data_IF_703249661218
#
_entry.id   IF_703249661218
#
_cell.length_a   1.000
_cell.length_b   1.000
_cell.length_c   1.000
_cell.angle_alpha   90.00
_cell.angle_beta   90.00
_cell.angle_gamma   90.00
#
_symmetry.space_group_name_H-M   'P 1'
#
loop_
_entity.id
_entity.type
_entity.pdbx_description
1 polymer ?
#
# COMPACT_ATOMS: atom_id res chain seq x y z
N UNK A 1 -2.21 -5.18 -31.55
CA UNK A 1 -0.91 -5.82 -30.38
C UNK A 1 -1.70 -5.86 -29.02
N UNK A 2 -1.60 -6.34 -27.90
CA UNK A 2 -2.65 -6.07 -26.56
C UNK A 2 -1.10 -5.82 -26.33
N UNK A 3 -0.65 -4.99 -25.63
CA UNK A 3 0.69 -4.91 -25.03
C UNK A 3 0.25 -5.08 -23.44
N UNK A 4 0.62 -6.57 -23.69
CA UNK A 4 0.45 -7.41 -22.34
C UNK A 4 0.85 -6.50 -20.92
N UNK A 5 0.56 -5.66 -20.07
CA UNK A 5 1.80 -4.84 -19.04
C UNK A 5 1.28 -5.70 -18.42
N UNK A 6 3.13 -5.85 -17.80
CA UNK A 6 3.55 -6.53 -16.56
C UNK A 6 2.85 -6.43 -15.31
N UNK A 7 2.33 -7.36 -14.99
CA UNK A 7 1.85 -6.68 -13.57
C UNK A 7 2.44 -6.68 -12.30
N UNK A 8 2.19 -5.83 -11.65
CA UNK A 8 3.52 -5.35 -10.13
C UNK A 8 2.84 -6.38 -9.21
N UNK A 9 3.71 -7.43 -9.21
CA UNK A 9 3.21 -8.50 -8.67
C UNK A 9 3.63 -8.36 -7.33
N UNK A 10 4.60 -7.43 -6.91
CA UNK A 10 4.90 -7.21 -5.75
C UNK A 10 4.03 -6.44 -4.69
N UNK A 11 3.05 -5.67 -5.11
CA UNK A 11 2.28 -4.91 -4.77
C UNK A 11 1.03 -5.60 -4.63
N UNK A 12 0.67 -7.07 -5.46
CA UNK A 12 -0.48 -7.86 -5.17
C UNK A 12 0.07 -8.41 -3.95
N UNK A 13 1.54 -8.77 -3.98
CA UNK A 13 2.07 -9.44 -2.92
C UNK A 13 1.67 -9.22 -1.23
N UNK A 14 2.40 -7.88 -1.71
CA UNK A 14 2.10 -6.86 -0.03
C UNK A 14 1.15 -6.71 0.49
N UNK A 15 -0.17 -6.01 -1.00
CA UNK A 15 -1.10 -6.07 -0.53
C UNK A 15 -1.94 -7.28 0.08
N UNK A 16 -1.96 -8.17 -0.40
CA UNK A 16 -2.78 -9.53 0.09
C UNK A 16 -2.21 -9.77 1.57
N UNK A 17 -0.76 -9.90 1.69
CA UNK A 17 -0.53 -10.27 2.77
C UNK A 17 -0.67 -9.50 3.63
N UNK A 18 -0.59 -8.00 3.71
CA UNK A 18 -1.11 -7.07 4.18
C UNK A 18 -2.59 -7.11 4.95
N UNK A 19 -3.44 -8.11 4.17
CA UNK A 19 -4.35 -8.20 4.62
C UNK A 19 -4.62 -9.18 5.61
N UNK A 20 -3.99 -10.13 5.19
CA UNK A 20 -3.45 -11.42 5.87
C UNK A 20 -3.23 -11.03 7.85
N UNK A 21 -2.15 -10.22 7.74
CA UNK A 21 -1.57 -9.64 9.04
C UNK A 21 -2.55 -8.54 9.62
N UNK A 22 -3.44 -8.19 9.06
CA UNK A 22 -4.76 -7.44 9.88
C UNK A 22 -5.74 -8.19 10.25
N UNK A 23 -5.78 -9.49 9.86
CA UNK A 23 -6.55 -10.28 10.49
C UNK A 23 -6.20 -10.98 11.70
N UNK A 24 -4.73 -11.13 12.18
CA UNK A 24 -4.30 -11.49 13.00
C UNK A 24 -4.41 -10.60 14.40
N UNK A 25 -4.59 -11.48 15.63
CA UNK A 25 -4.82 -12.71 15.91
C UNK A 25 -6.69 -13.42 15.33
N UNK A 26 -6.54 -14.23 14.53
CA UNK A 26 -8.09 -14.75 14.08
C UNK A 26 -8.88 -14.94 14.84
N UNK A 27 -9.37 -14.77 16.52
CA UNK A 27 -10.02 -14.79 16.97
C UNK A 27 -10.97 -13.92 17.61
N UNK A 28 -10.27 -12.42 17.49
CA UNK A 28 -11.07 -11.12 17.67
C UNK A 28 -11.59 -10.56 16.64
N UNK A 29 -11.81 -11.00 15.38
CA UNK A 29 -11.77 -10.28 14.31
C UNK A 29 -13.73 -10.32 14.32
N UNK A 30 -14.17 -9.40 13.25
CA UNK A 30 -15.83 -9.78 12.82
C UNK A 30 -15.20 -10.16 11.48
N UNK A 31 -15.94 -11.41 11.30
CA UNK A 31 -16.13 -12.48 10.33
C UNK A 31 -16.82 -11.10 9.29
N UNK A 32 -17.82 -11.07 9.59
CA UNK A 32 -18.58 -10.28 8.09
C UNK A 32 -17.63 -8.35 7.53
N UNK A 33 -17.32 -8.27 8.38
CA UNK A 33 -16.23 -7.27 7.80
C UNK A 33 -15.07 -7.42 6.99
N UNK A 34 -14.48 -9.00 7.55
CA UNK A 34 -13.54 -9.53 6.89
C UNK A 34 -13.58 -10.08 5.33
N UNK A 35 -14.70 -10.31 5.13
CA UNK A 35 -15.42 -10.77 4.11
C UNK A 35 -15.62 -9.61 2.93
N UNK A 36 -15.65 -8.45 3.79
CA UNK A 36 -16.04 -7.11 2.79
C UNK A 36 -15.19 -6.64 2.93
N UNK A 37 -13.73 -6.83 3.14
CA UNK A 37 -12.67 -6.29 2.72
C UNK A 37 -11.74 -6.92 1.49
N UNK A 38 -12.28 -8.42 1.03
CA UNK A 38 -11.71 -8.58 -0.10
C UNK A 38 -12.60 -8.03 -1.16
N UNK A 39 -13.73 -7.56 -1.25
CA UNK A 39 -14.24 -7.03 -2.77
C UNK A 39 -13.38 -5.35 -2.82
N UNK A 40 -13.17 -4.88 -1.26
CA UNK A 40 -12.18 -3.55 -1.00
C UNK A 40 -10.97 -3.73 -1.38
N UNK A 41 -10.44 -4.74 -1.09
CA UNK A 41 -9.26 -4.84 -1.63
C UNK A 41 -9.18 -5.48 -3.34
N UNK A 42 -9.61 -6.22 -3.59
CA UNK A 42 -9.87 -6.51 -5.29
C UNK A 42 -9.73 -5.39 -6.06
N UNK A 43 -10.80 -4.21 -5.55
CA UNK A 43 -10.66 -3.34 -6.59
C UNK A 43 -9.21 -1.56 -6.46
N UNK A 44 -9.32 -2.59 -4.76
CA UNK A 44 -8.39 -1.09 -4.41
C UNK A 44 -6.64 -0.98 -5.03
N UNK A 45 -6.34 -2.58 -5.00
CA UNK A 45 -5.17 -2.61 -5.78
C UNK A 45 -5.05 -2.77 -6.91
N UNK A 46 -5.98 -3.36 -7.91
CA UNK A 46 -6.06 -2.42 -9.49
C UNK A 46 -5.63 -0.93 -9.44
N UNK A 47 -6.18 -0.21 -8.63
CA UNK A 47 -6.66 1.06 -8.56
C UNK A 47 -4.94 1.93 -8.04
N UNK A 48 -4.24 1.42 -6.98
CA UNK A 48 -2.80 1.20 -6.64
C UNK A 48 -1.83 1.19 -7.90
N UNK A 49 -1.98 -0.02 -8.74
CA UNK A 49 -1.23 -0.27 -9.25
C UNK A 49 -1.01 0.47 -10.51
N UNK A 50 -2.58 1.25 -11.26
CA UNK A 50 -2.93 2.01 -12.42
C UNK A 50 -2.05 3.06 -11.76
N UNK A 51 -2.21 4.04 -10.88
CA UNK A 51 -1.90 5.20 -10.09
C UNK A 51 -0.20 5.29 -9.59
N UNK A 52 0.17 4.17 -9.04
CA UNK A 52 1.61 4.33 -9.15
C UNK A 52 2.69 4.87 -9.67
N UNK A 53 2.29 4.78 -11.24
CA UNK A 53 3.40 4.96 -11.95
C UNK A 53 3.21 6.74 -12.76
N UNK A 54 1.96 7.50 -12.42
CA UNK A 54 1.69 8.53 -12.42
C UNK A 54 1.88 9.42 -11.15
N UNK A 55 1.76 8.61 -9.80
CA UNK A 55 2.09 9.58 -8.73
C UNK A 55 3.84 9.65 -8.68
N UNK A 56 4.49 8.34 -9.01
CA UNK A 56 5.84 8.68 -8.85
C UNK A 56 6.16 9.81 -9.84
N UNK A 57 5.64 10.50 -11.40
CA UNK A 57 6.03 11.42 -11.62
C UNK A 57 5.44 12.82 -11.76
N UNK A 58 4.46 12.77 -10.78
CA UNK A 58 3.13 13.91 -10.34
C UNK A 58 2.66 14.30 -11.63
N UNK A 59 1.85 13.68 -12.42
CA UNK A 59 1.16 13.48 -13.61
C UNK A 59 -0.06 12.79 -13.18
N UNK A 60 -1.15 13.62 -12.28
CA UNK A 60 -2.51 13.04 -12.21
C UNK A 60 -3.19 13.79 -12.76
N UNK A 61 -4.36 13.22 -13.49
CA UNK A 61 -5.44 13.90 -14.31
C UNK A 61 -6.91 14.09 -13.44
N UNK A 62 -7.62 14.37 -13.46
CA UNK A 62 -8.43 14.59 -13.03
C UNK A 62 -9.11 13.13 -12.92
N UNK A 63 -9.50 12.12 -13.74
CA UNK A 63 -10.21 11.00 -13.40
C UNK A 63 -8.86 10.33 -12.55
N UNK A 64 -7.58 10.61 -12.36
CA UNK A 64 -7.10 9.81 -11.40
C UNK A 64 -7.67 10.04 -9.55
N UNK A 65 -7.92 11.57 -9.57
CA UNK A 65 -8.35 11.63 -8.75
C UNK A 65 -9.63 10.91 -8.38
N UNK A 66 -10.15 10.54 -8.96
CA UNK A 66 -11.69 10.35 -9.06
C UNK A 66 -11.24 8.62 -8.45
N UNK A 67 -10.24 8.01 -9.13
CA UNK A 67 -9.96 6.53 -8.62
C UNK A 67 -9.26 6.92 -7.25
N UNK A 68 -8.54 7.64 -6.71
CA UNK A 68 -8.12 7.96 -5.33
C UNK A 68 -9.27 8.34 -4.27
N UNK A 69 -10.93 8.89 -4.54
CA UNK A 69 -11.35 9.25 -3.46
C UNK A 69 -12.39 7.84 -3.42
N UNK A 70 -12.17 6.85 -4.99
CA UNK A 70 -13.34 5.69 -4.76
C UNK A 70 -12.10 4.67 -3.93
N UNK A 71 -11.32 4.66 -4.34
CA UNK A 71 -10.46 4.05 -3.49
C UNK A 71 -10.46 4.57 -2.11
N UNK A 72 -10.94 5.74 -1.46
CA UNK A 72 -11.13 6.24 -0.74
C UNK A 72 -12.06 6.03 0.21
N UNK A 73 -13.43 5.68 -0.27
CA UNK A 73 -14.92 5.71 0.04
C UNK A 73 -14.60 4.55 1.30
N UNK A 74 -13.86 2.94 1.38
CA UNK A 74 -13.87 2.23 2.47
C UNK A 74 -13.47 2.49 3.81
N UNK A 75 -12.75 3.71 3.72
CA UNK A 75 -12.42 4.26 5.12
C UNK A 75 -12.97 5.52 5.42
N UNK A 76 -13.62 5.32 5.04
CA UNK A 76 -14.58 6.63 6.24
C UNK A 76 -15.50 6.05 7.31
N UNK A 77 -15.95 4.40 6.52
CA UNK A 77 -16.68 3.52 7.39
C UNK A 77 -15.89 3.21 8.87
N UNK A 78 -14.80 3.62 8.76
CA UNK A 78 -13.66 2.93 9.88
C UNK A 78 -14.28 3.84 11.48
N UNK A 79 -13.71 3.10 12.35
CA UNK A 79 -13.65 3.83 13.85
C UNK A 79 -12.25 4.97 14.06
N UNK A 80 -13.11 6.22 14.30
CA UNK A 80 -11.67 6.66 14.61
C UNK A 80 -10.54 6.10 15.77
N UNK A 81 -9.09 6.46 15.11
CA UNK A 81 -8.02 5.62 15.63
C UNK A 81 -6.57 6.30 15.18
N UNK A 82 -6.43 6.65 16.45
CA UNK A 82 -4.73 7.48 16.28
C UNK A 82 -3.87 6.64 15.17
N UNK A 83 -3.84 5.34 15.44
CA UNK A 83 -3.08 4.40 14.42
C UNK A 83 -3.40 4.93 12.91
N UNK A 84 -4.52 5.74 12.62
CA UNK A 84 -4.86 6.04 10.95
C UNK A 84 -3.69 6.89 10.55
N UNK A 85 -3.32 7.85 11.56
CA UNK A 85 -2.38 9.17 11.37
C UNK A 85 -1.12 8.08 10.30
N UNK A 86 -0.42 7.00 10.89
CA UNK A 86 0.56 6.50 10.24
C UNK A 86 0.87 6.34 8.83
N UNK A 87 -0.06 5.60 8.16
CA UNK A 87 -0.45 5.40 6.86
C UNK A 87 -1.15 6.86 5.82
N UNK A 88 -1.48 7.75 6.77
CA UNK A 88 -1.68 9.48 6.22
C UNK A 88 -0.02 9.90 6.12
N UNK A 89 0.63 9.66 7.34
CA UNK A 89 1.93 10.43 7.29
C UNK A 89 2.54 9.67 6.11
N UNK A 90 3.11 8.50 5.98
CA UNK A 90 3.22 8.05 5.09
C UNK A 90 3.08 8.28 3.62
N UNK A 91 2.02 8.21 3.12
CA UNK A 91 1.34 8.39 1.75
C UNK A 91 1.93 9.95 1.69
N UNK A 92 1.36 11.10 2.60
CA UNK A 92 1.75 12.57 2.33
C UNK A 92 3.77 12.63 1.87
N UNK A 93 4.64 12.05 3.11
CA UNK A 93 5.84 12.12 3.03
C UNK A 93 6.21 11.51 1.35
N UNK A 94 5.60 10.10 0.98
CA UNK A 94 5.83 9.83 -0.17
C UNK A 94 5.48 10.45 -1.25
N UNK A 95 4.72 11.77 -1.09
CA UNK A 95 4.38 12.65 -2.16
C UNK A 95 5.15 13.44 -2.48
N UNK A 96 5.86 14.12 -0.94
CA UNK A 96 6.62 15.26 -1.35
C UNK A 96 7.89 14.92 -1.52
N UNK A 97 8.37 13.39 -0.91
CA UNK A 97 9.63 12.70 -1.85
C UNK A 97 9.77 12.46 -3.14
N UNK A 98 8.26 12.78 -3.94
CA UNK A 98 8.14 12.21 -5.25
C UNK A 98 8.67 13.68 -6.22
N UNK A 99 7.79 14.68 -5.10
CA UNK A 99 7.99 16.41 -5.30
C UNK A 99 9.33 16.59 -5.75
N UNK A 100 10.25 16.30 -4.38
CA UNK A 100 11.97 16.79 -4.54
C UNK A 100 12.42 15.84 -5.20
N UNK A 101 11.93 14.91 -6.33
CA UNK A 101 12.59 14.03 -7.18
C UNK A 101 13.37 13.00 -6.68
N UNK A 102 13.30 12.55 -5.41
CA UNK A 102 14.29 11.73 -4.22
C UNK A 102 13.11 10.37 -4.68
N UNK A 103 13.21 9.57 -5.79
CA UNK A 103 12.38 8.33 -6.03
C UNK A 103 12.62 7.11 -5.01
N UNK A 104 14.09 7.29 -4.70
CA UNK A 104 14.51 6.14 -4.23
C UNK A 104 13.63 5.98 -2.90
N UNK A 105 13.69 7.29 -2.29
CA UNK A 105 12.57 6.94 -0.74
C UNK A 105 11.68 7.18 -0.83
N UNK A 106 10.85 8.03 -1.93
CA UNK A 106 9.28 7.94 -2.42
C UNK A 106 8.93 6.06 -2.37
N UNK A 107 10.02 5.61 -3.35
CA UNK A 107 9.65 4.05 -3.09
C UNK A 107 9.51 3.36 -2.32
N UNK A 108 10.25 3.63 -1.10
CA UNK A 108 10.49 3.17 -0.01
C UNK A 108 9.43 3.48 0.82
N UNK A 109 9.22 4.29 0.81
CA UNK A 109 7.81 5.05 1.89
C UNK A 109 6.48 4.44 1.22
N UNK A 110 6.71 4.60 0.06
CA UNK A 110 5.31 4.23 -0.83
C UNK A 110 5.32 2.64 -0.44
N UNK A 111 5.96 1.62 -0.64
CA UNK A 111 6.02 0.52 -0.41
C UNK A 111 5.72 -0.05 0.99
N UNK A 112 6.39 1.07 2.13
CA UNK A 112 6.13 0.66 3.18
C UNK A 112 4.24 1.41 3.70
N UNK A 113 3.72 2.55 3.02
CA UNK A 113 2.50 2.67 2.75
C UNK A 113 1.36 1.78 2.55
N UNK A 114 1.95 1.03 1.53
CA UNK A 114 1.30 -0.28 1.40
C UNK A 114 0.56 -1.27 2.47
N UNK A 115 1.97 -1.65 3.22
CA UNK A 115 2.26 -2.63 4.68
C UNK A 115 1.45 -1.73 5.55
N UNK A 116 1.31 -0.73 5.61
CA UNK A 116 0.43 -0.01 7.08
C UNK A 116 -1.31 0.25 6.43
N UNK A 117 -1.69 0.12 5.23
CA UNK A 117 -2.83 -0.41 5.37
C UNK A 117 -3.37 -1.72 6.01
N UNK A 118 -2.23 -2.44 6.65
CA UNK A 118 -2.96 -3.62 7.96
C UNK A 118 -3.25 -3.28 8.93
N UNK A 119 -2.68 -1.76 9.65
CA UNK A 119 -3.38 -1.13 10.34
C UNK A 119 -4.61 -0.82 9.86
N UNK A 120 -4.66 -0.08 8.92
CA UNK A 120 -6.34 0.31 8.99
C UNK A 120 -7.30 -0.50 8.52
N UNK A 121 -6.63 -2.13 7.68
CA UNK A 121 -7.58 -3.23 7.64
C UNK A 121 -7.86 -3.61 9.08
N UNK A 122 -6.90 -3.92 10.13
CA UNK A 122 -7.09 -4.43 11.44
C UNK A 122 -8.33 -3.12 11.90
N UNK A 123 -8.14 -1.74 12.28
CA UNK A 123 -8.93 -1.54 12.52
C UNK A 123 -10.62 -1.28 11.79
N UNK A 124 -10.68 -1.63 10.65
CA UNK A 124 -11.88 -2.18 10.15
C UNK A 124 -12.56 -3.58 10.57
N UNK A 125 -11.67 -4.26 10.85
CA UNK A 125 -12.34 -5.65 11.26
C UNK A 125 -12.32 -5.58 12.73
N UNK A 126 -12.13 -4.69 13.39
CA UNK A 126 -12.30 -4.68 14.52
C UNK A 126 -10.94 -5.36 15.53
N UNK A 127 -10.04 -5.73 14.94
CA UNK A 127 -8.89 -6.63 15.26
C UNK A 127 -7.98 -5.30 16.11
N UNK A 128 -7.99 -5.14 17.60
CA UNK A 128 -7.33 -4.16 18.28
C UNK A 128 -5.88 -4.77 18.67
N UNK A 129 -5.59 -6.04 18.30
CA UNK A 129 -4.29 -6.13 18.25
C UNK A 129 -3.60 -5.71 17.31
N UNK A 130 -2.80 -4.67 17.17
CA UNK A 130 -1.98 -4.28 15.73
C UNK A 130 -0.78 -4.49 15.54
N UNK A 131 0.06 -5.00 17.17
CA UNK A 131 0.83 -5.16 16.93
C UNK A 131 1.63 -6.26 15.78
N UNK A 132 1.23 -6.91 15.07
CA UNK A 132 1.20 -8.20 13.68
C UNK A 132 1.55 -6.92 12.83
N UNK A 133 0.84 -6.14 12.18
CA UNK A 133 0.82 -4.71 11.68
C UNK A 133 2.03 -4.05 11.43
N UNK A 134 2.43 -3.62 12.97
CA UNK A 134 3.64 -2.70 13.36
C UNK A 134 4.78 -3.57 12.87
N UNK A 135 4.80 -4.65 13.32
CA UNK A 135 6.24 -5.58 13.07
C UNK A 135 6.26 -5.90 11.03
N UNK A 136 4.97 -5.94 11.04
CA UNK A 136 4.98 -6.16 9.21
C UNK A 136 4.89 -4.99 8.43
N UNK A 137 4.71 -3.34 9.31
CA UNK A 137 5.51 -2.52 8.51
C UNK A 137 7.01 -2.45 8.76
N UNK A 138 7.68 -2.39 9.73
CA UNK A 138 9.12 -2.48 9.78
C UNK A 138 9.72 -3.65 9.02
N UNK A 139 9.26 -4.89 8.69
CA UNK A 139 9.55 -5.74 7.98
C UNK A 139 9.52 -5.17 6.04
N UNK A 140 8.57 -4.92 5.92
CA UNK A 140 8.53 -4.19 4.60
C UNK A 140 9.37 -3.02 4.54
N UNK A 141 9.42 -2.56 5.41
CA UNK A 141 10.81 -0.95 5.01
C UNK A 141 11.38 -1.35 5.18
N UNK A 142 12.08 -2.25 6.06
CA UNK A 142 13.52 -2.76 5.81
C UNK A 142 13.70 -3.32 4.47
N UNK A 143 12.86 -4.32 3.86
CA UNK A 143 13.00 -5.31 2.79
C UNK A 143 13.04 -4.06 1.32
N UNK A 144 11.77 -2.86 1.36
CA UNK A 144 12.23 -2.05 0.25
C UNK A 144 13.55 -0.86 0.69
N UNK A 145 14.34 -0.76 1.82
CA UNK A 145 15.29 0.02 1.81
C UNK A 145 16.61 -1.37 0.98
N UNK A 146 16.59 -2.39 1.67
CA UNK A 146 17.03 -3.28 1.00
C UNK A 146 17.56 -3.12 -0.38
N UNK A 147 15.98 -3.63 -0.92
CA UNK A 147 15.74 -3.68 -2.61
C UNK A 147 16.58 -2.56 -3.40
N UNK A 148 15.87 -0.90 -2.79
CA UNK A 148 15.89 -0.01 -2.85
C UNK A 148 17.70 0.32 -3.20
N UNK A 149 18.25 0.00 -1.87
CA UNK A 149 19.49 0.37 -2.09
C UNK A 149 20.53 -0.79 -2.61
N UNK A 150 20.02 -1.40 -3.21
CA UNK A 150 20.97 -2.58 -4.34
C UNK A 150 20.45 -2.24 -5.94
N UNK A 151 20.00 -1.90 -6.05
CA UNK A 151 19.48 -1.30 -7.59
C UNK A 151 20.61 -0.48 -8.18
N UNK A 152 21.19 0.25 -7.58
CA UNK A 152 22.41 0.91 -8.44
C UNK A 152 23.44 0.03 -8.58
N UNK A 153 23.67 -1.14 -7.53
CA UNK A 153 24.77 -2.45 -7.92
C UNK A 153 24.19 -3.42 -8.68
N UNK A 154 23.04 -3.69 -9.27
CA UNK A 154 22.86 -4.42 -9.74
C UNK A 154 23.05 -4.31 -11.57
N UNK A 155 23.78 -5.12 -11.92
CA UNK A 155 24.13 -5.32 -13.23
C UNK A 155 22.76 -5.80 -13.88
N UNK A 156 21.90 -4.79 -14.24
CA UNK A 156 20.58 -5.11 -15.29
C UNK A 156 20.96 -5.12 -16.48
N UNK A 157 20.71 -6.25 -17.22
CA UNK A 157 20.88 -6.52 -18.66
C UNK A 157 20.21 -5.82 -19.36
N UNK A 158 20.58 -4.55 -19.82
CA UNK A 158 19.92 -3.34 -20.38
C UNK A 158 18.79 -4.37 -21.69
N UNK A 159 18.43 -5.60 -22.06
CA UNK A 159 18.55 -5.95 -23.08
C UNK A 159 17.29 -6.64 -23.15
N UNK A 160 16.09 -5.85 -22.45
CA UNK A 160 15.03 -7.02 -22.01
C UNK A 160 13.77 -5.61 -21.51
#
# INVERSE_FOLDING_TARGET
MVKVKARNHALYFVGVLSYLVSLIPFYSINAIRSLILIPILVYTLPILEYLQPKISIIRLSYKDFLLIILAGIPYLFIKPSIFIFIPLLLIFITLWLFYVKNAMWGNVLGTTFLASLSIVWSIFVDNNFILPSIYWILYIFTGALYVEYKIPYRKLDKKV
#
